data_IF_170640317249
#
_entry.id   IF_170640317249
#
_cell.length_a   1.000
_cell.length_b   1.000
_cell.length_c   1.000
_cell.angle_alpha   90.00
_cell.angle_beta   90.00
_cell.angle_gamma   90.00
#
_symmetry.space_group_name_H-M   'P 1'
#
loop_
_entity.id
_entity.type
_entity.pdbx_description
1 polymer ?
#
# COMPACT_ATOMS: atom_id res chain seq x y z
N UNK A 1 0.24 14.30 19.17
CA UNK A 1 1.55 13.91 19.34
C UNK A 1 1.59 12.06 18.59
N UNK A 2 2.15 12.45 17.55
CA UNK A 2 2.76 11.22 16.80
C UNK A 2 3.55 10.37 17.63
N UNK A 3 2.69 9.02 17.76
CA UNK A 3 3.64 8.03 18.49
C UNK A 3 3.90 6.91 17.61
N UNK A 4 5.44 7.23 17.35
CA UNK A 4 5.88 6.20 16.15
C UNK A 4 6.91 4.88 17.50
N UNK A 5 6.58 3.66 16.46
CA UNK A 5 6.97 2.55 16.67
C UNK A 5 8.47 1.84 16.33
N UNK A 6 9.01 1.37 16.89
CA UNK A 6 10.39 1.09 16.08
C UNK A 6 9.86 -0.40 15.94
N UNK A 7 10.02 -1.08 14.72
CA UNK A 7 10.06 -2.69 14.58
C UNK A 7 11.77 -3.13 14.18
N UNK A 8 12.42 -3.56 14.85
CA UNK A 8 13.52 -4.33 14.18
C UNK A 8 12.95 -6.00 13.69
N UNK A 9 13.24 -6.00 12.25
CA UNK A 9 12.99 -7.38 11.49
C UNK A 9 14.52 -7.81 10.63
N UNK A 10 14.54 -9.32 10.29
CA UNK A 10 15.68 -9.68 9.56
C UNK A 10 15.01 -9.03 7.83
N UNK A 11 16.24 -8.51 7.22
CA UNK A 11 15.78 -8.07 5.93
C UNK A 11 15.09 -8.84 4.91
N UNK A 12 14.95 -10.03 5.24
CA UNK A 12 13.91 -11.00 4.14
C UNK A 12 12.72 -10.46 4.80
N UNK A 13 12.65 -10.86 5.86
CA UNK A 13 11.19 -10.19 6.79
C UNK A 13 10.61 -9.19 6.19
N UNK A 14 11.66 -7.67 6.14
CA UNK A 14 11.18 -6.71 5.59
C UNK A 14 10.80 -6.79 4.10
N UNK A 15 11.52 -7.29 3.60
CA UNK A 15 10.85 -7.67 2.19
C UNK A 15 9.48 -7.91 1.85
N UNK A 16 9.21 -8.92 2.64
CA UNK A 16 8.03 -9.81 3.06
C UNK A 16 6.92 -8.61 3.13
N UNK A 17 7.25 -8.25 3.94
CA UNK A 17 6.22 -6.90 4.49
C UNK A 17 5.98 -5.80 3.32
N UNK A 18 7.09 -5.29 2.92
CA UNK A 18 7.14 -4.59 1.36
C UNK A 18 6.06 -5.01 0.54
N UNK A 19 6.47 -6.65 -0.32
CA UNK A 19 5.87 -6.90 -1.15
C UNK A 19 3.74 -7.30 -0.56
N UNK A 20 3.93 -7.46 0.74
CA UNK A 20 2.24 -7.44 0.82
C UNK A 20 1.63 -5.77 0.91
N UNK A 21 2.45 -4.95 1.27
CA UNK A 21 2.15 -3.29 1.17
C UNK A 21 1.82 -3.32 0.12
N UNK A 22 2.93 -3.48 -1.14
CA UNK A 22 2.39 -3.03 -2.56
C UNK A 22 1.47 -4.07 -3.00
N UNK A 23 0.95 -5.06 -2.59
CA UNK A 23 0.05 -5.93 -2.98
C UNK A 23 -1.50 -5.18 -2.86
N UNK A 24 -1.18 -4.52 -1.33
CA UNK A 24 -2.72 -3.77 -0.79
C UNK A 24 -2.74 -2.37 -1.84
N UNK A 25 -1.68 -1.70 -1.49
CA UNK A 25 -1.69 -0.59 -2.86
C UNK A 25 -2.71 -0.79 -3.98
N UNK A 26 -2.02 -1.89 -4.73
CA UNK A 26 -2.35 -2.09 -6.16
C UNK A 26 -4.15 -2.61 -6.05
N UNK A 27 -4.18 -3.08 -4.74
CA UNK A 27 -5.96 -3.59 -4.83
C UNK A 27 -6.35 -2.17 -4.49
N UNK A 28 -6.11 -1.42 -3.55
CA UNK A 28 -6.96 -0.23 -4.03
C UNK A 28 -6.83 0.67 -4.97
N UNK A 29 -6.02 0.57 -5.75
CA UNK A 29 -5.72 1.86 -7.34
C UNK A 29 -6.32 0.71 -8.29
N UNK A 30 -6.84 0.02 -8.04
CA UNK A 30 -7.54 -1.36 -9.10
C UNK A 30 -9.29 -1.33 -8.77
N UNK A 31 -9.08 -0.95 -7.07
CA UNK A 31 -10.41 -0.70 -6.51
C UNK A 31 -11.11 1.01 -6.97
N UNK A 32 -9.96 1.79 -7.30
CA UNK A 32 -10.56 3.35 -7.32
C UNK A 32 -10.79 3.15 -8.87
N UNK A 33 -10.04 2.63 -10.20
CA UNK A 33 -10.53 2.56 -11.19
C UNK A 33 -11.12 2.00 -11.65
N UNK A 34 -11.62 0.76 -10.51
CA UNK A 34 -13.04 -0.27 -11.50
C UNK A 34 -13.76 0.59 -10.91
N UNK A 35 -14.20 1.75 -9.85
CA UNK A 35 -15.32 2.07 -9.46
C UNK A 35 -15.36 3.42 -10.60
N UNK A 36 -14.50 4.15 -11.08
CA UNK A 36 -14.31 5.37 -11.93
C UNK A 36 -14.73 4.80 -13.22
N UNK A 37 -14.02 3.83 -13.84
CA UNK A 37 -14.24 3.21 -15.11
C UNK A 37 -15.16 2.25 -15.89
N UNK A 38 -15.26 1.17 -14.77
CA UNK A 38 -15.82 0.06 -15.01
C UNK A 38 -15.02 -1.24 -14.94
N UNK A 39 -13.75 -0.91 -15.29
CA UNK A 39 -12.85 -1.52 -15.56
C UNK A 39 -12.32 -2.44 -14.88
N UNK A 40 -12.09 -3.83 -14.78
CA UNK A 40 -11.17 -4.70 -13.74
C UNK A 40 -10.15 -4.89 -14.62
N UNK A 41 -8.39 -4.96 -13.61
CA UNK A 41 -7.26 -5.39 -13.83
C UNK A 41 -7.01 -6.83 -12.90
N UNK A 42 -6.14 -7.77 -13.87
CA UNK A 42 -5.61 -8.50 -13.00
C UNK A 42 -4.67 -8.55 -12.39
N UNK A 43 -4.48 -9.02 -10.73
CA UNK A 43 -5.92 -9.97 -10.42
C UNK A 43 -7.08 -9.41 -10.14
N UNK A 44 -8.17 -10.01 -10.27
CA UNK A 44 -9.49 -9.11 -9.90
C UNK A 44 -9.62 -9.44 -8.79
N UNK A 45 -9.30 -8.39 -7.57
CA UNK A 45 -9.45 -8.49 -6.47
C UNK A 45 -9.44 -6.81 -6.88
N UNK A 46 -10.70 -6.32 -6.17
CA UNK A 46 -11.35 -5.07 -5.84
C UNK A 46 -11.70 -5.53 -4.15
N UNK A 47 -11.43 -4.05 -3.62
CA UNK A 47 -11.73 -3.87 -1.68
C UNK A 47 -13.38 -3.53 -2.04
N UNK A 48 -14.24 -3.15 -0.88
CA UNK A 48 -15.11 -2.79 -0.60
C UNK A 48 -14.96 -1.66 -0.15
N UNK A 49 -15.50 -0.72 -1.04
CA UNK A 49 -15.75 0.93 -0.40
C UNK A 49 -16.59 1.78 -1.13
N UNK A 50 -16.97 2.87 -0.84
CA UNK A 50 -17.99 3.90 -0.55
C UNK A 50 -17.82 4.49 -2.07
N UNK A 51 -16.22 4.83 -2.55
CA UNK A 51 -15.98 5.58 -3.67
C UNK A 51 -14.66 5.52 -4.29
N UNK A 52 -14.82 5.17 -5.77
CA UNK A 52 -13.08 5.83 -5.73
C UNK A 52 -11.81 6.37 -4.84
N UNK A 53 -12.70 8.09 -4.33
CA UNK A 53 -12.00 8.85 -3.69
C UNK A 53 -11.35 8.44 -2.47
N UNK A 54 -12.53 7.25 -1.84
CA UNK A 54 -11.96 6.33 -0.46
C UNK A 54 -11.06 5.58 -0.91
N UNK A 55 -10.92 4.77 -2.01
CA UNK A 55 -9.81 3.82 -2.47
C UNK A 55 -8.48 4.44 -2.90
N UNK A 56 -8.43 5.81 -2.92
CA UNK A 56 -7.55 6.41 -3.78
C UNK A 56 -6.60 6.88 -2.29
N UNK A 57 -7.48 7.33 -1.31
CA UNK A 57 -6.98 8.14 -0.36
C UNK A 57 -6.60 6.82 0.79
N UNK A 58 -6.63 5.46 0.23
CA UNK A 58 -6.42 4.53 1.27
C UNK A 58 -4.45 3.90 0.34
N UNK A 59 -4.87 3.81 -0.99
CA UNK A 59 -3.78 4.00 -1.82
C UNK A 59 -2.41 5.02 -1.48
N UNK A 60 -3.05 6.07 -1.56
CA UNK A 60 -2.10 7.25 -1.04
C UNK A 60 -1.90 6.96 0.41
N UNK A 61 -1.94 6.43 1.66
CA UNK A 61 -1.54 6.12 2.18
C UNK A 61 -0.69 5.18 2.60
N UNK A 62 -0.94 3.58 2.19
CA UNK A 62 -0.37 3.04 1.69
C UNK A 62 1.26 3.06 0.63
N UNK A 63 1.18 4.42 0.50
CA UNK A 63 2.08 4.49 -0.31
C UNK A 63 3.24 5.39 -0.26
N UNK A 64 2.79 6.64 1.20
CA UNK A 64 3.16 7.03 2.17
C UNK A 64 4.37 6.05 3.18
N UNK A 65 3.11 5.04 3.72
CA UNK A 65 3.86 3.99 4.58
C UNK A 65 4.91 3.56 3.96
N UNK A 66 4.84 2.88 2.58
CA UNK A 66 6.02 2.08 1.63
C UNK A 66 7.40 3.42 1.50
N UNK A 67 6.75 4.25 1.36
CA UNK A 67 8.00 5.00 1.10
C UNK A 67 9.18 5.63 2.33
N UNK A 68 8.47 5.61 3.31
CA UNK A 68 8.69 5.54 4.75
C UNK A 68 9.44 4.57 5.02
N UNK A 69 8.96 3.15 4.48
CA UNK A 69 10.11 2.21 5.00
C UNK A 69 10.98 1.78 4.01
N UNK A 70 11.22 2.34 2.25
CA UNK A 70 12.47 2.28 2.01
C UNK A 70 13.08 3.01 2.18
N UNK A 71 13.25 4.60 2.28
CA UNK A 71 13.47 5.37 3.04
C UNK A 71 14.77 4.88 4.12
N UNK A 72 14.18 4.11 5.24
CA UNK A 72 14.85 3.34 6.35
C UNK A 72 15.90 2.77 5.86
N UNK A 73 15.49 1.47 5.10
CA UNK A 73 15.92 0.56 4.55
C UNK A 73 17.24 0.88 3.12
N UNK A 74 17.68 2.08 2.65
CA UNK A 74 18.20 3.15 2.21
C UNK A 74 19.26 3.65 2.59
N UNK A 75 18.74 3.78 3.91
CA UNK A 75 19.50 4.83 4.61
C UNK A 75 20.89 4.15 5.94
N UNK A 76 20.35 2.48 5.79
CA UNK A 76 21.13 1.50 6.52
C UNK A 76 22.49 1.16 6.04
N UNK A 77 22.81 1.59 4.62
CA UNK A 77 23.95 1.47 4.09
C UNK A 77 24.69 2.42 4.91
#
# INVERSE_FOLDING_TARGET
>A
MVHEITLKLPSDAVTQVLNGLYHHLNVWRYTAEHIETGLVREPYEVAECSSSREAEDIADCYEEIIHTIEEQVSNEG
#
